data_IF_159319537528
#
_entry.id   IF_159319537528
#
_cell.length_a   1.000
_cell.length_b   1.000
_cell.length_c   1.000
_cell.angle_alpha   90.00
_cell.angle_beta   90.00
_cell.angle_gamma   90.00
#
_symmetry.space_group_name_H-M   'P 1'
#
loop_
_entity.id
_entity.type
_entity.pdbx_description
1 polymer ?
#
# COMPACT_ATOMS: atom_id res chain seq x y z
N UNK A 1 -9.21 -21.80 -34.79
CA UNK A 1 -8.61 -21.95 -32.84
C UNK A 1 -9.53 -20.77 -32.27
N UNK A 2 -10.82 -21.04 -31.15
CA UNK A 2 -11.07 -20.43 -30.36
C UNK A 2 -10.28 -19.59 -29.28
N UNK A 3 -9.98 -18.42 -28.74
CA UNK A 3 -9.14 -18.19 -27.27
C UNK A 3 -9.36 -19.11 -26.33
N UNK A 4 -10.58 -19.71 -26.54
CA UNK A 4 -10.91 -20.80 -25.40
C UNK A 4 -10.12 -21.79 -25.31
N UNK A 5 -9.84 -22.60 -26.35
CA UNK A 5 -8.91 -23.42 -26.61
C UNK A 5 -7.66 -23.25 -26.31
N UNK A 6 -7.02 -22.43 -27.18
CA UNK A 6 -6.21 -21.67 -26.00
C UNK A 6 -5.46 -21.61 -24.51
N UNK A 7 -6.49 -21.45 -24.04
CA UNK A 7 -6.20 -21.44 -22.29
C UNK A 7 -6.40 -22.49 -21.70
N UNK A 8 -7.36 -23.56 -22.43
CA UNK A 8 -7.36 -25.08 -22.07
C UNK A 8 -6.26 -26.02 -22.25
N UNK A 9 -5.31 -25.65 -23.08
CA UNK A 9 -4.36 -26.29 -23.26
C UNK A 9 -2.82 -25.08 -22.46
N UNK A 10 -3.52 -24.39 -21.41
CA UNK A 10 -2.37 -24.03 -20.61
C UNK A 10 -2.06 -25.03 -19.36
N UNK A 11 -1.20 -24.70 -18.58
CA UNK A 11 -0.83 -25.97 -17.33
C UNK A 11 -1.78 -24.56 -16.37
N UNK A 12 -1.94 -24.92 -15.40
CA UNK A 12 -2.61 -24.50 -13.51
C UNK A 12 -1.82 -23.10 -13.58
N UNK A 13 0.26 -23.43 -13.44
CA UNK A 13 0.93 -23.02 -13.01
C UNK A 13 1.30 -21.80 -14.07
N UNK A 14 0.87 -21.51 -15.72
CA UNK A 14 0.79 -20.50 -16.61
C UNK A 14 -0.05 -19.87 -16.32
N UNK A 15 -1.29 -20.07 -15.68
CA UNK A 15 -2.25 -19.14 -15.88
C UNK A 15 -1.52 -17.55 -14.41
N UNK A 16 -2.43 -16.79 -15.14
CA UNK A 16 -2.02 -15.47 -14.67
C UNK A 16 -2.36 -15.63 -12.84
N UNK A 17 -1.45 -15.03 -11.79
CA UNK A 17 -1.48 -14.88 -10.61
C UNK A 17 -2.73 -13.56 -10.23
N UNK A 18 -3.86 -13.44 -9.55
CA UNK A 18 -4.26 -12.42 -9.31
C UNK A 18 -3.76 -11.97 -8.74
N UNK A 19 -4.09 -10.26 -8.87
CA UNK A 19 -3.26 -9.33 -7.82
C UNK A 19 -3.45 -9.51 -6.28
N UNK A 20 -2.96 -9.65 -5.38
CA UNK A 20 -3.26 -9.74 -3.66
C UNK A 20 -2.85 -8.55 -3.08
N UNK A 21 -3.83 -8.89 -1.83
CA UNK A 21 -3.99 -7.54 -1.08
C UNK A 21 -3.31 -8.19 0.14
N UNK A 22 -1.92 -8.05 -0.13
CA UNK A 22 -1.25 -8.19 1.70
C UNK A 22 -0.18 -7.13 2.11
N UNK A 23 0.36 -7.01 2.87
CA UNK A 23 1.30 -5.93 3.21
C UNK A 23 3.06 -6.99 2.54
N UNK A 24 3.28 -5.51 1.93
CA UNK A 24 4.41 -6.18 1.10
C UNK A 24 5.33 -6.12 2.33
N UNK A 25 6.64 -6.93 1.76
CA UNK A 25 7.38 -7.19 2.73
C UNK A 25 8.28 -6.12 3.43
N UNK A 26 9.59 -6.16 3.87
CA UNK A 26 10.49 -5.19 4.78
C UNK A 26 10.83 -4.76 3.56
N UNK A 27 10.67 -3.18 2.50
CA UNK A 27 11.88 -3.10 1.63
C UNK A 27 11.61 -1.90 0.94
N UNK A 28 12.28 -1.26 0.00
CA UNK A 28 11.90 -0.07 -1.10
C UNK A 28 10.93 -0.33 -2.13
N UNK A 29 9.50 -0.20 -2.28
CA UNK A 29 8.78 0.10 -3.32
C UNK A 29 8.33 0.83 -4.04
N UNK A 30 8.52 1.07 -5.54
CA UNK A 30 7.42 2.23 -6.47
C UNK A 30 6.35 2.07 -6.44
N UNK A 31 5.54 2.67 -5.99
CA UNK A 31 3.53 2.62 -5.84
C UNK A 31 3.10 3.89 -6.53
N UNK A 32 1.95 3.23 -6.60
CA UNK A 32 0.74 4.29 -7.06
C UNK A 32 0.19 4.66 -5.82
N UNK A 33 0.06 5.25 -4.81
CA UNK A 33 -0.73 5.70 -3.86
C UNK A 33 -1.84 6.55 -3.82
N UNK A 34 -2.69 6.32 -2.87
CA UNK A 34 -4.28 6.42 -3.37
C UNK A 34 -4.60 6.65 -1.36
N UNK A 35 -4.85 8.22 -1.32
CA UNK A 35 -5.85 8.45 0.58
C UNK A 35 -7.21 8.42 0.16
N UNK A 36 -7.94 7.81 1.31
CA UNK A 36 -8.73 7.58 1.01
C UNK A 36 -10.14 7.72 2.37
N UNK A 37 -11.12 8.35 2.78
CA UNK A 37 -11.69 8.65 4.02
C UNK A 37 -12.67 6.90 4.13
N UNK A 38 -12.30 6.50 5.46
CA UNK A 38 -13.28 5.27 5.95
C UNK A 38 -14.07 5.60 7.05
N UNK A 39 -15.15 5.09 7.62
CA UNK A 39 -15.74 4.99 8.70
C UNK A 39 -15.57 2.64 8.96
N UNK A 40 -14.69 2.99 10.00
CA UNK A 40 -14.81 1.49 10.69
C UNK A 40 -15.34 1.32 11.64
N UNK A 41 -16.17 0.64 12.15
CA UNK A 41 -16.99 0.32 13.28
C UNK A 41 -17.34 1.86 14.30
N UNK A 42 -17.89 2.88 13.20
CA UNK A 42 -18.34 3.95 13.56
C UNK A 42 -17.58 5.14 14.25
N UNK A 43 -15.99 4.58 13.91
CA UNK A 43 -15.19 5.77 14.06
C UNK A 43 -14.47 6.21 12.37
N UNK A 44 -14.20 7.33 12.31
CA UNK A 44 -13.66 7.75 11.17
C UNK A 44 -12.02 7.74 10.81
N UNK A 45 -11.67 6.89 9.63
CA UNK A 45 -10.29 6.71 9.63
C UNK A 45 -10.22 7.18 7.94
N UNK A 46 -8.79 7.28 7.75
CA UNK A 46 -8.04 7.56 6.88
C UNK A 46 -7.55 6.23 6.30
N UNK A 47 -7.40 5.91 5.15
CA UNK A 47 -6.55 4.96 4.63
C UNK A 47 -5.25 5.59 3.53
N UNK A 48 -4.35 4.62 3.33
CA UNK A 48 -3.65 4.63 2.63
C UNK A 48 -3.66 3.45 1.87
N UNK A 49 -3.82 3.55 0.56
CA UNK A 49 -3.78 2.36 -0.25
C UNK A 49 -2.66 2.39 -1.29
N UNK A 50 -1.91 1.35 -1.47
CA UNK A 50 -0.92 1.64 -2.26
C UNK A 50 -1.10 0.44 -3.08
N UNK A 51 -0.83 0.52 -4.65
CA UNK A 51 -0.48 -0.64 -5.75
C UNK A 51 0.85 -0.64 -6.09
N UNK A 52 1.54 -2.19 -6.30
CA UNK A 52 2.46 -1.50 -6.70
C UNK A 52 2.86 -1.48 -7.86
N UNK A 53 4.52 -1.08 -8.38
CA UNK A 53 4.79 -1.00 -9.76
C UNK A 53 5.79 -1.51 -9.75
N UNK A 54 6.90 -1.60 -8.80
CA UNK A 54 7.81 -2.17 -8.48
C UNK A 54 8.63 -2.43 -7.01
N UNK A 55 9.02 -3.48 -6.83
CA UNK A 55 10.08 -3.59 -6.22
C UNK A 55 11.54 -3.51 -6.16
N UNK A 56 12.13 -2.30 -5.53
CA UNK A 56 13.20 -1.85 -5.77
C UNK A 56 14.32 -2.25 -4.96
N UNK A 57 14.27 -3.04 -3.58
CA UNK A 57 15.10 -3.69 -3.11
C UNK A 57 14.37 -4.07 -1.57
N UNK A 58 14.54 -5.18 -1.59
CA UNK A 58 13.51 -6.03 -0.40
C UNK A 58 15.22 -5.93 1.16
N UNK A 59 14.76 -5.92 2.05
CA UNK A 59 15.68 -5.94 3.31
C UNK A 59 16.04 -7.41 3.13
N UNK A 60 15.41 -8.32 3.21
CA UNK A 60 15.98 -9.57 3.21
C UNK A 60 15.64 -10.22 1.65
N UNK A 61 16.37 -10.77 0.84
CA UNK A 61 17.07 -10.50 -0.53
C UNK A 61 15.97 -12.35 -1.04
N UNK A 62 15.97 -13.13 0.03
CA UNK A 62 15.09 -14.63 0.31
C UNK A 62 13.80 -14.23 -0.03
N UNK A 63 13.51 -13.62 0.65
CA UNK A 63 11.70 -13.00 0.34
C UNK A 63 10.85 -12.79 -1.14
N UNK A 64 9.77 -13.04 -1.14
CA UNK A 64 9.23 -13.36 -2.80
C UNK A 64 9.22 -11.71 -2.97
N UNK A 65 9.26 -10.90 -3.46
CA UNK A 65 9.16 -9.32 -4.29
C UNK A 65 7.99 -9.20 -4.29
N UNK A 66 6.69 -8.80 -4.26
CA UNK A 66 5.08 -8.57 -4.38
C UNK A 66 5.39 -8.32 -5.97
N UNK A 67 4.32 -8.34 -6.57
CA UNK A 67 4.21 -8.79 -8.35
C UNK A 67 3.46 -7.47 -8.34
N UNK A 68 4.04 -6.83 -10.12
CA UNK A 68 3.24 -5.45 -10.41
C UNK A 68 2.08 -5.25 -10.27
N UNK A 69 1.06 -4.56 -9.43
CA UNK A 69 -0.51 -4.68 -9.57
C UNK A 69 -0.76 -5.25 -8.69
N UNK A 70 0.07 -5.80 -7.20
CA UNK A 70 -0.42 -6.48 -5.95
C UNK A 70 -0.67 -5.27 -5.05
N UNK A 71 -1.40 -4.96 -3.95
CA UNK A 71 -1.70 -4.23 -3.62
C UNK A 71 -1.68 -4.37 -2.42
N UNK A 72 -1.24 -2.89 -0.93
CA UNK A 72 -1.25 -3.40 0.51
C UNK A 72 -2.20 -2.02 0.76
N UNK A 73 -1.65 -1.81 2.04
CA UNK A 73 -2.97 -0.93 2.50
C UNK A 73 -2.52 -0.99 4.11
N UNK A 74 -2.66 0.74 4.51
CA UNK A 74 -2.76 1.02 5.64
C UNK A 74 -3.47 1.80 6.54
N UNK A 75 -4.01 2.04 7.56
CA UNK A 75 -5.39 2.70 8.53
C UNK A 75 -4.81 3.24 9.12
N UNK A 76 -5.43 4.86 9.17
CA UNK A 76 -5.06 5.64 10.53
C UNK A 76 -6.34 5.77 10.82
N UNK A 77 -6.69 5.64 12.02
CA UNK A 77 -7.84 6.05 13.14
C UNK A 77 -7.64 7.56 13.67
N UNK A 78 -8.74 8.40 13.31
CA UNK A 78 -8.73 9.94 13.80
C UNK A 78 -8.44 9.83 14.96
N UNK A 79 -9.52 8.90 15.55
CA UNK A 79 -10.12 9.19 17.22
C UNK A 79 -8.95 9.75 18.35
N UNK A 80 -7.47 8.77 18.06
CA UNK A 80 -6.42 8.33 18.91
C UNK A 80 -5.27 9.87 18.45
N UNK A 81 -4.36 9.90 19.02
CA UNK A 81 -2.89 10.52 18.80
C UNK A 81 -1.87 9.99 17.91
N UNK A 82 -1.50 8.52 18.07
CA UNK A 82 -0.76 7.86 17.42
C UNK A 82 -1.46 7.76 15.94
N UNK A 83 -3.07 7.54 15.65
CA UNK A 83 -3.48 7.29 14.11
C UNK A 83 -3.09 8.94 13.43
N UNK A 84 -3.55 10.04 14.48
CA UNK A 84 -3.73 11.33 13.25
C UNK A 84 -1.43 11.29 13.53
N UNK A 85 -0.59 11.17 14.41
CA UNK A 85 0.16 11.13 14.18
C UNK A 85 1.30 10.30 12.87
N UNK A 86 1.19 9.11 13.03
CA UNK A 86 1.05 8.27 11.84
C UNK A 86 0.48 9.35 10.71
N UNK A 87 -0.34 9.09 10.37
CA UNK A 87 -0.90 10.17 9.15
C UNK A 87 -0.32 11.11 8.65
N UNK A 88 0.18 12.16 9.48
CA UNK A 88 1.00 12.98 9.13
C UNK A 88 1.90 12.79 8.76
N UNK A 89 2.95 11.64 9.15
CA UNK A 89 3.97 11.37 8.72
C UNK A 89 4.26 10.90 6.98
N UNK A 90 3.09 10.08 6.69
CA UNK A 90 2.95 9.51 5.41
C UNK A 90 2.32 10.69 4.12
N UNK A 91 1.07 11.74 5.05
CA UNK A 91 0.69 12.76 4.59
C UNK A 91 1.52 13.78 3.99
N UNK A 92 2.59 14.38 4.73
CA UNK A 92 3.54 15.27 4.85
C UNK A 92 4.18 15.82 3.38
N UNK A 93 5.06 14.03 3.05
CA UNK A 93 5.63 14.34 1.58
C UNK A 93 5.10 14.60 0.59
N UNK A 94 3.42 14.12 0.41
CA UNK A 94 2.40 14.64 -0.72
C UNK A 94 1.83 15.96 -0.28
N UNK A 95 1.73 16.20 0.55
CA UNK A 95 1.19 17.66 0.83
C UNK A 95 2.73 18.59 0.20
N UNK A 96 3.45 18.25 0.93
CA UNK A 96 5.03 19.16 0.21
C UNK A 96 5.46 19.24 -1.26
N UNK A 97 5.29 17.72 -1.68
CA UNK A 97 5.49 17.90 -3.22
C UNK A 97 4.02 18.21 -4.25
N UNK A 98 2.96 17.95 -3.80
CA UNK A 98 1.64 18.83 -4.62
C UNK A 98 1.72 20.22 -4.17
N UNK A 99 2.35 21.39 -3.11
CA UNK A 99 1.80 21.87 -2.66
C UNK A 99 0.28 22.16 -2.01
N UNK A 100 0.19 21.05 -1.56
CA UNK A 100 -1.42 21.19 -0.69
C UNK A 100 -1.17 21.93 0.96
N UNK A 101 -2.36 22.05 1.13
CA UNK A 101 -2.04 22.92 2.37
C UNK A 101 -2.96 22.26 3.22
N UNK A 102 -3.91 21.19 3.01
CA UNK A 102 -4.93 21.04 4.15
C UNK A 102 -4.67 19.41 4.32
N UNK A 103 -5.01 18.50 5.01
CA UNK A 103 -5.76 17.05 5.09
C UNK A 103 -6.67 16.75 3.94
N UNK A 104 -7.45 17.49 3.72
CA UNK A 104 -8.88 17.37 2.95
C UNK A 104 -7.67 17.57 1.98
N UNK A 105 -7.06 18.39 1.18
CA UNK A 105 -6.58 18.66 0.12
C UNK A 105 -5.57 17.33 -0.59
N UNK A 106 -5.23 16.68 0.67
CA UNK A 106 -4.02 15.50 0.10
C UNK A 106 -5.33 14.43 0.16
N UNK A 107 -6.15 14.03 0.98
CA UNK A 107 -7.05 12.98 0.61
C UNK A 107 -7.75 13.24 -0.56
N UNK A 108 -8.54 14.54 -1.15
CA UNK A 108 -8.93 14.54 -2.82
C UNK A 108 -7.46 14.82 -3.97
N UNK A 109 -6.22 14.96 -3.64
CA UNK A 109 -5.83 15.21 -4.75
C UNK A 109 -4.74 13.61 -4.91
N UNK A 110 -4.52 13.36 -3.83
CA UNK A 110 -3.19 12.03 -3.57
C UNK A 110 -4.17 10.97 -4.28
N UNK A 111 -4.41 10.78 -5.90
CA UNK A 111 -4.82 9.65 -6.13
C UNK A 111 -4.18 8.99 -6.80
N UNK A 112 -3.55 7.47 -7.10
CA UNK A 112 -2.71 7.19 -7.70
C UNK A 112 -1.09 8.00 -7.75
N UNK A 113 -1.23 8.53 -7.12
CA UNK A 113 0.29 9.29 -7.13
C UNK A 113 1.51 8.71 -6.85
N UNK A 114 2.24 8.71 -8.03
CA UNK A 114 3.63 7.55 -8.20
C UNK A 114 4.37 8.37 -6.55
N UNK A 115 5.22 7.16 -5.74
CA UNK A 115 6.23 7.60 -4.63
C UNK A 115 6.74 6.38 -4.84
N UNK A 116 8.14 6.50 -4.01
CA UNK A 116 8.79 5.22 -3.03
C UNK A 116 8.57 5.12 -1.58
N UNK A 117 8.09 3.73 -1.16
CA UNK A 117 7.77 3.84 -0.20
C UNK A 117 8.82 2.83 0.72
N UNK A 118 9.43 3.11 1.97
CA UNK A 118 10.06 2.21 2.57
C UNK A 118 9.14 1.60 3.75
N UNK A 119 8.89 0.33 3.22
CA UNK A 119 7.95 -0.79 4.26
C UNK A 119 8.41 -1.62 5.08
N UNK A 120 8.08 -1.87 6.26
CA UNK A 120 7.71 -3.22 6.94
C UNK A 120 6.83 -4.02 7.51
N UNK A 121 6.58 -5.03 7.72
CA UNK A 121 5.85 -5.61 8.33
C UNK A 121 5.58 -5.46 10.15
N UNK A 122 4.34 -5.08 10.69
CA UNK A 122 3.95 -5.44 11.97
C UNK A 122 3.53 -6.07 12.47
N UNK A 123 3.65 -7.20 13.36
CA UNK A 123 2.85 -8.02 14.04
C UNK A 123 1.43 -7.67 14.82
N UNK A 124 0.30 -8.24 15.00
CA UNK A 124 -1.10 -7.87 16.02
C UNK A 124 -0.26 -8.22 17.34
N UNK A 125 -0.68 -7.15 18.36
CA UNK A 125 -0.51 -6.89 19.49
C UNK A 125 -0.87 -8.88 20.35
N UNK A 126 -1.87 -8.91 19.86
CA UNK A 126 -3.05 -10.26 20.18
C UNK A 126 -2.49 -11.13 19.32
N UNK A 127 -2.53 -11.42 18.72
CA UNK A 127 -2.91 -11.89 17.18
C UNK A 127 -1.19 -12.39 15.98
N UNK A 128 -0.39 -12.41 16.91
CA UNK A 128 1.08 -12.39 16.10
C UNK A 128 1.32 -12.76 14.87
N UNK A 129 0.00 -13.93 14.03
CA UNK A 129 0.13 -14.14 12.53
C UNK A 129 -0.37 -13.75 11.67
N UNK A 130 -1.10 -11.96 12.61
CA UNK A 130 -1.57 -11.09 11.93
C UNK A 130 -0.80 -10.09 11.32
N UNK A 131 -0.48 -9.89 10.07
CA UNK A 131 0.52 -9.05 9.98
C UNK A 131 -0.04 -7.56 9.09
N UNK A 132 0.10 -6.37 9.33
CA UNK A 132 0.13 -5.20 9.30
C UNK A 132 1.35 -4.68 8.19
N UNK A 133 0.85 -3.72 7.41
CA UNK A 133 1.73 -2.94 6.40
C UNK A 133 2.31 -1.82 7.33
N UNK A 134 3.91 -1.74 7.59
CA UNK A 134 4.36 -0.05 8.38
C UNK A 134 4.90 0.26 7.52
N UNK A 135 4.33 1.55 7.04
CA UNK A 135 5.06 2.46 6.14
C UNK A 135 6.15 3.69 6.65
N UNK A 136 7.31 3.16 6.41
CA UNK A 136 8.20 3.86 7.39
C UNK A 136 8.25 5.21 6.40
N UNK A 137 8.73 5.37 5.44
CA UNK A 137 8.92 6.18 4.83
C UNK A 137 8.30 6.93 3.75
N UNK A 138 8.19 7.81 2.89
CA UNK A 138 7.26 8.38 1.80
C UNK A 138 8.22 9.19 0.87
N UNK A 139 8.68 9.43 -0.31
CA UNK A 139 9.03 10.20 -0.96
C UNK A 139 8.58 10.26 -2.27
N UNK A 140 7.70 11.10 -2.45
CA UNK A 140 6.84 11.55 -4.12
C UNK A 140 7.99 11.63 -4.88
N UNK A 141 8.04 11.06 -6.00
CA UNK A 141 8.36 11.04 -7.35
C UNK A 141 8.33 12.62 -8.14
#
# INVERSE_FOLDING_TARGET
MSDLDALLDVTLDDLEDLPEHKPYPAGAHRVLATFDTKEINGKSAVTLDLKLMESLELADASEEAPKEGDTAGTMFMLDNEYGRGNLKKVAMPFATALNLSSIRDVIENVKEVECVVITGVRKDKNDPTKLYLDVKEVQVV
#
